data_IF_158355987892
#
_entry.id   IF_158355987892
#
_cell.length_a   1.000
_cell.length_b   1.000
_cell.length_c   1.000
_cell.angle_alpha   90.00
_cell.angle_beta   90.00
_cell.angle_gamma   90.00
#
_symmetry.space_group_name_H-M   'P 1'
#
loop_
_entity.id
_entity.type
_entity.pdbx_description
1 polymer ?
#
# COMPACT_ATOMS: atom_id res chain seq x y z
N UNK A 1 31.14 -23.86 -66.40
CA UNK A 1 30.61 -24.45 -66.04
C UNK A 1 30.09 -23.66 -64.59
N UNK A 2 28.27 -23.76 -64.49
CA UNK A 2 27.67 -23.04 -63.65
C UNK A 2 28.51 -21.97 -62.76
N UNK A 3 27.11 -20.98 -62.70
CA UNK A 3 25.74 -20.30 -63.19
C UNK A 3 25.50 -18.87 -62.40
N UNK A 4 25.31 -17.76 -63.13
CA UNK A 4 24.65 -16.13 -62.97
C UNK A 4 24.83 -15.54 -62.49
N UNK A 5 24.49 -14.18 -63.02
CA UNK A 5 23.85 -13.16 -62.41
C UNK A 5 23.17 -12.63 -63.20
N UNK A 6 21.21 -12.33 -63.07
CA UNK A 6 20.88 -11.36 -63.58
C UNK A 6 20.20 -10.12 -63.03
N UNK A 7 20.30 -9.64 -63.21
CA UNK A 7 18.90 -8.10 -62.83
C UNK A 7 17.23 -8.60 -62.73
N UNK A 8 16.88 -7.72 -61.79
CA UNK A 8 15.42 -7.47 -62.93
C UNK A 8 14.82 -6.29 -61.92
N UNK A 9 14.07 -4.91 -62.31
CA UNK A 9 13.78 -3.45 -61.98
C UNK A 9 12.81 -3.56 -61.44
N UNK A 10 12.83 -2.78 -60.81
CA UNK A 10 11.23 -1.87 -60.04
C UNK A 10 10.13 -2.43 -60.75
N UNK A 11 9.37 -2.36 -59.82
CA UNK A 11 8.49 -1.53 -59.99
C UNK A 11 7.71 -1.05 -58.69
N UNK A 12 6.66 0.39 -59.10
CA UNK A 12 5.78 1.25 -58.11
C UNK A 12 4.71 0.86 -57.58
N UNK A 13 4.19 0.56 -56.44
CA UNK A 13 2.46 0.82 -56.05
C UNK A 13 3.11 1.49 -54.92
N UNK A 14 1.62 2.25 -55.01
CA UNK A 14 1.19 3.46 -54.02
C UNK A 14 0.37 2.35 -52.92
N UNK A 15 0.26 2.18 -51.89
CA UNK A 15 -0.18 1.62 -50.93
C UNK A 15 -0.76 3.08 -49.62
N UNK A 16 -1.41 3.34 -49.67
CA UNK A 16 -2.00 4.49 -49.03
C UNK A 16 -2.76 3.81 -47.99
N UNK A 17 -1.51 4.08 -46.70
CA UNK A 17 -2.05 3.36 -45.00
C UNK A 17 -2.82 4.58 -44.61
N UNK A 18 -3.99 4.50 -44.29
CA UNK A 18 -4.69 5.52 -43.43
C UNK A 18 -4.25 5.10 -42.07
N UNK A 19 -3.58 5.41 -41.23
CA UNK A 19 -3.31 4.98 -39.57
C UNK A 19 -4.41 5.75 -38.82
N UNK A 20 -5.17 4.40 -38.63
CA UNK A 20 -6.27 4.58 -37.52
C UNK A 20 -5.45 4.80 -36.26
N UNK A 21 -5.74 5.94 -35.60
CA UNK A 21 -5.26 5.99 -34.16
C UNK A 21 -5.47 5.32 -33.23
N UNK A 22 -4.56 5.19 -31.78
CA UNK A 22 -4.29 3.64 -31.15
C UNK A 22 -5.67 4.06 -30.07
N UNK A 23 -6.05 5.34 -29.81
CA UNK A 23 -6.84 5.79 -28.77
C UNK A 23 -7.96 5.19 -28.44
N UNK A 24 -8.64 4.59 -29.77
CA UNK A 24 -10.43 3.59 -29.53
C UNK A 24 -9.75 2.31 -29.28
N UNK A 25 -9.05 1.24 -29.05
CA UNK A 25 -8.10 -0.03 -29.27
C UNK A 25 -8.27 -0.29 -27.87
N UNK A 26 -8.00 0.75 -26.74
CA UNK A 26 -7.33 0.78 -25.93
C UNK A 26 -8.59 0.85 -24.59
N UNK A 27 -9.44 1.68 -25.32
CA UNK A 27 -10.80 2.05 -24.58
C UNK A 27 -11.92 0.84 -24.51
N UNK A 28 -12.04 0.13 -25.63
CA UNK A 28 -12.56 -0.95 -25.48
C UNK A 28 -12.16 -2.57 -25.08
N UNK A 29 -10.82 -2.54 -25.36
CA UNK A 29 -10.56 -3.37 -24.14
C UNK A 29 -10.80 -3.48 -22.74
N UNK A 30 -10.66 -1.87 -22.42
CA UNK A 30 -10.78 -1.63 -20.75
C UNK A 30 -12.36 -1.71 -20.55
N UNK A 31 -13.28 -1.34 -21.04
CA UNK A 31 -15.00 -1.32 -21.05
C UNK A 31 -14.64 -3.02 -21.42
N UNK A 32 -14.43 -3.94 -22.31
CA UNK A 32 -14.59 -5.43 -22.23
C UNK A 32 -14.58 -6.02 -20.99
N UNK A 33 -13.09 -5.47 -19.72
CA UNK A 33 -12.72 -6.09 -18.73
C UNK A 33 -13.62 -5.29 -18.11
N UNK A 34 -14.09 -4.50 -17.79
CA UNK A 34 -14.87 -4.02 -16.90
C UNK A 34 -16.80 -4.48 -16.84
N UNK A 35 -16.82 -5.04 -17.69
CA UNK A 35 -17.66 -6.02 -17.89
C UNK A 35 -17.65 -7.38 -17.44
N UNK A 36 -16.52 -7.95 -18.03
CA UNK A 36 -16.69 -9.06 -17.24
C UNK A 36 -16.49 -9.15 -15.96
N UNK A 37 -15.62 -8.38 -15.16
CA UNK A 37 -15.45 -7.84 -13.49
C UNK A 37 -16.65 -8.00 -13.08
N UNK A 38 -17.50 -6.92 -13.62
CA UNK A 38 -19.11 -6.69 -13.21
C UNK A 38 -19.75 -8.41 -13.19
N UNK A 39 -19.67 -8.57 -13.89
CA UNK A 39 -20.25 -10.55 -13.93
C UNK A 39 -19.89 -10.96 -12.92
N UNK A 40 -18.41 -11.16 -12.66
CA UNK A 40 -18.20 -11.89 -11.54
C UNK A 40 -18.17 -11.86 -10.06
N UNK A 41 -18.22 -10.55 -10.01
CA UNK A 41 -18.66 -9.82 -8.86
C UNK A 41 -20.23 -10.08 -8.11
N UNK A 42 -21.17 -9.73 -9.89
CA UNK A 42 -22.69 -10.12 -9.43
C UNK A 42 -22.55 -11.37 -8.97
N UNK A 43 -21.96 -12.30 -10.37
CA UNK A 43 -21.99 -13.61 -9.62
C UNK A 43 -21.58 -14.23 -8.37
N UNK A 44 -20.54 -13.75 -7.97
CA UNK A 44 -20.13 -14.22 -6.40
C UNK A 44 -20.95 -13.83 -5.26
N UNK A 45 -21.46 -12.45 -5.29
CA UNK A 45 -22.88 -12.07 -4.40
C UNK A 45 -23.72 -12.81 -3.99
N UNK A 46 -24.34 -13.22 -5.63
CA UNK A 46 -25.46 -14.00 -6.05
C UNK A 46 -25.21 -15.71 -5.56
N UNK A 47 -24.05 -16.37 -5.20
CA UNK A 47 -23.66 -17.54 -4.26
C UNK A 47 -23.69 -17.39 -2.79
N UNK A 48 -23.60 -16.09 -2.32
CA UNK A 48 -23.26 -16.22 -1.13
C UNK A 48 -24.77 -16.63 -0.20
N UNK A 49 -25.97 -16.37 -0.66
CA UNK A 49 -27.10 -16.49 0.22
C UNK A 49 -27.85 -18.01 -0.48
N UNK A 50 -26.93 -18.61 -1.40
CA UNK A 50 -27.08 -20.27 -1.61
C UNK A 50 -26.75 -21.16 -1.10
N UNK A 51 -25.88 -20.86 -0.11
CA UNK A 51 -24.42 -22.38 0.76
C UNK A 51 -25.61 -22.17 1.79
N UNK A 52 -26.08 -21.60 2.58
CA UNK A 52 -26.68 -21.39 4.01
C UNK A 52 -28.01 -22.88 2.89
N UNK A 53 -28.59 -22.58 1.48
CA UNK A 53 -29.55 -23.02 1.53
C UNK A 53 -29.22 -24.69 1.23
N UNK A 54 -28.36 -24.91 0.67
CA UNK A 54 -27.69 -26.37 0.32
C UNK A 54 -27.55 -26.72 1.26
N UNK A 55 -26.50 -25.91 2.10
CA UNK A 55 -26.18 -26.90 3.20
C UNK A 55 -26.98 -27.23 4.24
N UNK A 56 -28.24 -26.33 4.45
CA UNK A 56 -29.57 -26.94 4.93
C UNK A 56 -30.13 -27.86 4.85
N UNK A 57 -30.11 -28.41 3.31
CA UNK A 57 -30.84 -29.43 2.37
C UNK A 57 -30.36 -30.34 2.96
N UNK A 58 -28.81 -30.28 2.41
CA UNK A 58 -27.64 -31.41 3.31
C UNK A 58 -28.04 -32.01 4.45
N UNK A 59 -27.49 -31.20 5.30
CA UNK A 59 -27.75 -31.62 6.44
C UNK A 59 -28.98 -32.29 7.32
N UNK A 60 -29.97 -32.12 6.24
CA UNK A 60 -31.66 -32.54 6.55
C UNK A 60 -31.58 -33.85 5.78
N UNK A 61 -30.62 -34.07 4.63
CA UNK A 61 -30.93 -35.49 4.07
C UNK A 61 -30.31 -36.30 4.51
N UNK A 62 -28.92 -35.90 4.89
CA UNK A 62 -28.39 -37.01 4.97
C UNK A 62 -28.18 -37.31 6.75
N UNK A 63 -28.76 -37.21 7.77
CA UNK A 63 -28.98 -37.58 9.36
C UNK A 63 -29.80 -38.37 9.21
N UNK A 64 -29.89 -39.39 8.19
CA UNK A 64 -31.11 -40.15 7.75
C UNK A 64 -31.45 -41.28 8.82
N UNK A 65 -30.35 -41.46 10.12
CA UNK A 65 -30.57 -42.47 11.35
C UNK A 65 -31.16 -41.76 12.55
N UNK A 66 -32.36 -41.80 12.77
CA UNK A 66 -33.49 -41.87 14.08
C UNK A 66 -34.78 -41.53 13.74
N UNK A 67 -35.76 -42.35 14.48
CA UNK A 67 -36.68 -42.56 14.52
C UNK A 67 -37.79 -41.30 14.40
N UNK A 68 -39.21 -42.15 14.20
CA UNK A 68 -40.56 -41.05 14.09
C UNK A 68 -40.82 -39.78 14.30
N UNK A 69 -39.84 -39.43 15.82
CA UNK A 69 -40.44 -38.76 16.74
C UNK A 69 -39.58 -37.22 16.62
N UNK A 70 -38.58 -37.46 16.11
CA UNK A 70 -37.04 -36.51 15.65
C UNK A 70 -37.84 -35.65 13.92
N UNK A 71 -38.59 -35.93 13.86
CA UNK A 71 -39.21 -35.39 12.27
C UNK A 71 -39.45 -34.14 12.10
N UNK A 72 -39.72 -33.50 13.57
CA UNK A 72 -40.11 -32.30 14.15
C UNK A 72 -39.04 -31.23 14.06
N UNK A 73 -37.86 -31.48 13.67
CA UNK A 73 -36.12 -30.73 13.45
C UNK A 73 -36.13 -30.83 12.69
N UNK A 74 -36.75 -30.59 11.69
CA UNK A 74 -36.11 -29.63 10.19
C UNK A 74 -36.13 -28.43 10.61
N UNK A 75 -34.96 -27.85 10.22
CA UNK A 75 -34.67 -26.14 10.51
C UNK A 75 -36.12 -25.47 10.31
N UNK A 76 -36.89 -24.93 11.24
CA UNK A 76 -38.08 -24.14 11.20
C UNK A 76 -37.29 -22.73 9.75
N UNK A 77 -38.58 -22.64 9.33
CA UNK A 77 -38.32 -21.33 8.07
C UNK A 77 -37.91 -20.07 9.22
N UNK A 78 -38.37 -19.83 10.88
CA UNK A 78 -37.43 -19.43 11.61
C UNK A 78 -36.59 -19.16 11.25
N UNK A 79 -36.14 -20.37 11.89
CA UNK A 79 -34.76 -20.11 11.88
C UNK A 79 -33.61 -20.59 10.60
N UNK A 80 -34.26 -20.69 9.74
CA UNK A 80 -33.52 -20.30 8.02
C UNK A 80 -33.67 -19.08 8.04
N UNK A 81 -34.06 -18.70 8.24
CA UNK A 81 -34.66 -17.34 7.82
C UNK A 81 -33.44 -16.54 8.78
N UNK A 82 -33.24 -16.59 9.96
CA UNK A 82 -32.51 -15.98 10.98
C UNK A 82 -31.09 -16.82 10.43
N UNK A 83 -30.93 -17.39 10.02
CA UNK A 83 -29.64 -18.08 9.52
C UNK A 83 -28.76 -17.46 8.23
N UNK A 84 -30.26 -17.09 6.86
CA UNK A 84 -30.33 -16.42 5.83
C UNK A 84 -29.76 -15.27 6.37
N UNK A 85 -30.72 -14.37 7.05
CA UNK A 85 -30.13 -13.04 8.09
C UNK A 85 -28.71 -12.46 7.99
N UNK A 86 -28.79 -13.41 9.09
CA UNK A 86 -27.08 -13.37 9.57
C UNK A 86 -25.92 -13.79 8.48
N UNK A 87 -26.28 -14.95 7.76
CA UNK A 87 -24.72 -14.72 6.27
C UNK A 87 -25.20 -13.62 5.65
N UNK A 88 -25.99 -13.12 5.50
CA UNK A 88 -26.47 -12.41 4.11
C UNK A 88 -25.64 -10.90 5.29
N UNK A 89 -26.17 -10.46 6.34
CA UNK A 89 -24.80 -9.56 7.09
C UNK A 89 -23.52 -10.03 6.96
N UNK A 90 -23.08 -10.83 7.58
CA UNK A 90 -21.45 -11.41 7.35
C UNK A 90 -21.57 -10.95 5.86
N UNK A 91 -21.60 -11.57 4.93
CA UNK A 91 -21.30 -11.12 3.76
C UNK A 91 -21.06 -10.25 3.53
N UNK A 92 -22.18 -9.04 3.26
CA UNK A 92 -22.03 -7.91 3.08
C UNK A 92 -21.35 -7.21 3.60
N UNK A 93 -21.11 -6.88 5.08
CA UNK A 93 -20.20 -6.46 5.76
C UNK A 93 -18.49 -6.56 5.67
N UNK A 94 -18.63 -8.05 5.30
CA UNK A 94 -17.22 -8.63 4.98
C UNK A 94 -16.74 -7.89 3.81
N UNK A 95 -17.78 -7.99 2.66
CA UNK A 95 -17.47 -7.19 1.50
C UNK A 95 -16.87 -6.21 1.67
N UNK A 96 -17.89 -5.36 2.37
CA UNK A 96 -17.45 -4.12 2.58
C UNK A 96 -16.14 -3.46 3.16
N UNK A 97 -15.81 -4.22 4.16
CA UNK A 97 -14.79 -4.47 4.67
C UNK A 97 -13.13 -4.86 4.42
N UNK A 98 -13.24 -6.05 3.74
CA UNK A 98 -12.10 -6.04 2.66
C UNK A 98 -12.15 -5.09 1.69
N UNK A 99 -13.10 -4.80 1.07
CA UNK A 99 -12.94 -3.83 0.08
C UNK A 99 -12.63 -2.56 0.67
N UNK A 100 -12.75 -2.27 1.73
CA UNK A 100 -11.95 -0.45 2.60
C UNK A 100 -10.50 -1.11 2.76
N UNK A 101 -10.48 -2.21 3.10
CA UNK A 101 -8.85 -2.53 2.76
C UNK A 101 -7.98 -2.87 1.92
N UNK A 102 -8.97 -2.50 0.78
CA UNK A 102 -7.35 -2.54 -0.67
C UNK A 102 -7.51 -0.67 -1.06
N UNK A 103 -8.56 -0.17 -0.11
CA UNK A 103 -8.15 1.26 -0.16
C UNK A 103 -7.09 1.72 0.65
N UNK A 104 -6.33 1.31 1.51
CA UNK A 104 -5.18 1.69 2.62
C UNK A 104 -4.16 1.81 2.01
N UNK A 105 -3.19 3.24 2.10
CA UNK A 105 -2.24 3.26 1.82
C UNK A 105 -0.95 4.06 2.56
N UNK A 106 -0.23 4.11 2.16
CA UNK A 106 0.89 4.78 3.03
C UNK A 106 1.06 5.64 2.65
N UNK A 107 1.83 6.97 2.59
CA UNK A 107 2.68 8.12 2.14
C UNK A 107 3.57 8.60 3.13
N UNK A 108 4.68 9.55 2.58
CA UNK A 108 5.44 9.99 3.75
C UNK A 108 5.32 11.41 3.55
N UNK A 109 5.12 12.12 4.75
CA UNK A 109 5.24 13.74 5.08
C UNK A 109 6.38 13.75 5.37
N UNK A 110 6.97 14.95 4.50
CA UNK A 110 8.60 15.24 5.09
C UNK A 110 8.44 16.86 5.35
N UNK A 111 9.28 17.28 6.02
CA UNK A 111 9.48 18.59 6.33
C UNK A 111 10.84 18.23 7.84
N UNK A 112 10.63 19.54 8.40
CA UNK A 112 11.99 19.50 9.90
C UNK A 112 11.07 19.30 10.63
N UNK A 113 11.72 18.91 12.09
CA UNK A 113 11.31 19.49 13.78
C UNK A 113 11.51 20.68 13.89
N UNK A 114 10.77 20.98 14.14
CA UNK A 114 9.81 22.53 14.03
C UNK A 114 10.03 22.97 16.00
N UNK A 115 10.05 21.73 16.55
CA UNK A 115 9.85 21.95 18.13
C UNK A 115 9.85 20.92 18.96
N UNK A 116 10.43 20.58 20.28
CA UNK A 116 10.23 19.67 21.19
C UNK A 116 9.79 20.05 22.26
N UNK A 117 9.21 19.18 22.80
CA UNK A 117 8.23 19.43 23.99
C UNK A 117 7.68 17.91 24.81
N UNK A 118 7.22 18.10 26.26
CA UNK A 118 6.65 17.03 26.69
C UNK A 118 5.52 17.32 27.01
N UNK A 119 4.35 16.18 28.00
CA UNK A 119 3.21 16.52 28.60
C UNK A 119 3.39 15.76 30.00
N UNK A 120 2.76 16.13 31.08
CA UNK A 120 2.09 14.52 31.81
C UNK A 120 0.39 14.17 31.60
N UNK A 121 0.39 12.75 31.09
CA UNK A 121 -1.01 12.18 30.71
C UNK A 121 -1.00 11.59 31.93
N UNK A 122 -2.60 11.10 31.72
CA UNK A 122 -2.72 10.18 33.04
C UNK A 122 -1.99 8.41 32.93
N UNK A 123 -1.48 8.37 34.31
CA UNK A 123 -0.50 7.15 34.17
C UNK A 123 -1.47 5.79 33.30
N UNK A 124 -0.21 5.17 32.59
CA UNK A 124 -0.55 3.85 32.34
C UNK A 124 -0.39 2.73 32.72
N UNK A 125 -0.08 2.93 33.86
CA UNK A 125 0.48 1.71 34.88
C UNK A 125 -0.84 1.63 36.34
N UNK A 126 -2.26 2.09 35.85
CA UNK A 126 -3.24 1.64 36.43
C UNK A 126 -3.47 0.24 36.47
N UNK A 127 -3.96 -0.17 37.59
CA UNK A 127 -5.03 -1.81 37.50
C UNK A 127 -6.00 -1.56 38.94
N UNK A 128 -7.01 -1.88 38.49
CA UNK A 128 -8.21 -2.07 38.93
C UNK A 128 -8.27 -3.63 40.37
N UNK A 129 -8.20 -3.16 40.89
CA UNK A 129 -7.94 -3.21 42.23
C UNK A 129 -9.74 -3.81 43.06
N UNK A 130 -10.03 -4.77 43.59
CA UNK A 130 -11.18 -5.04 43.96
C UNK A 130 -11.69 -4.93 45.47
N UNK A 131 -12.72 -4.45 45.98
CA UNK A 131 -13.10 -3.71 47.24
C UNK A 131 -13.89 -4.02 47.97
N UNK A 132 -14.75 -5.01 47.48
CA UNK A 132 -15.92 -6.11 47.73
C UNK A 132 -15.72 -6.95 46.91
N UNK A 133 -16.49 -8.55 47.57
CA UNK A 133 -16.55 -9.66 46.38
C UNK A 133 -17.82 -9.68 46.76
N UNK A 134 -18.78 -10.69 46.12
CA UNK A 134 -19.99 -11.39 46.55
C UNK A 134 -19.44 -12.85 47.62
N UNK A 135 -20.53 -13.56 47.37
CA UNK A 135 -20.33 -14.85 47.97
C UNK A 135 -19.79 -16.13 47.14
N UNK A 136 -20.25 -15.49 45.68
CA UNK A 136 -19.27 -16.48 44.73
C UNK A 136 -18.10 -15.92 44.06
N UNK A 137 -17.60 -15.30 44.86
CA UNK A 137 -15.86 -14.73 45.02
C UNK A 137 -15.87 -13.26 44.12
N UNK A 138 -17.09 -13.13 42.90
CA UNK A 138 -17.24 -12.14 42.23
C UNK A 138 -16.88 -10.37 42.50
N UNK A 139 -15.86 -9.40 42.24
CA UNK A 139 -15.95 -8.53 42.24
C UNK A 139 -17.25 -7.51 42.25
N UNK A 140 -17.69 -7.22 43.10
CA UNK A 140 -18.96 -6.19 43.66
C UNK A 140 -18.79 -4.93 43.36
N UNK A 141 -17.23 -4.15 44.13
CA UNK A 141 -17.05 -2.98 43.60
C UNK A 141 -15.21 -3.04 43.67
N UNK A 142 -15.30 -1.90 42.62
CA UNK A 142 -13.74 -1.99 42.26
C UNK A 142 -13.42 -0.53 42.49
N UNK A 143 -12.17 0.23 42.40
CA UNK A 143 -11.06 1.38 42.01
C UNK A 143 -10.17 0.89 41.47
N UNK A 144 -9.46 1.99 40.82
CA UNK A 144 -8.24 1.47 39.49
C UNK A 144 -6.84 2.56 40.59
N UNK A 145 -5.99 1.94 41.10
CA UNK A 145 -4.73 1.94 41.85
C UNK A 145 -3.38 2.16 40.51
N UNK A 146 -3.22 3.30 40.68
CA UNK A 146 -1.87 3.30 39.79
C UNK A 146 -1.01 3.68 40.30
N UNK A 147 0.24 3.17 40.06
CA UNK A 147 1.65 3.17 40.39
C UNK A 147 2.60 5.13 40.88
N UNK A 148 1.42 5.62 40.13
CA UNK A 148 2.04 7.15 39.93
C UNK A 148 0.41 7.96 39.86
N UNK A 149 0.70 9.23 39.68
CA UNK A 149 -0.32 9.99 39.64
C UNK A 149 -0.50 10.80 37.72
N UNK A 150 0.44 10.28 37.47
CA UNK A 150 0.87 10.92 36.12
C UNK A 150 1.71 10.06 35.07
N UNK A 151 1.99 9.70 33.91
CA UNK A 151 3.28 9.53 33.05
C UNK A 151 3.61 10.58 32.12
N UNK A 152 5.04 10.77 32.00
CA UNK A 152 5.65 11.75 31.11
C UNK A 152 5.93 11.29 29.71
N UNK A 153 5.31 11.44 28.45
CA UNK A 153 5.57 11.43 26.88
C UNK A 153 6.34 12.79 26.66
N UNK A 154 7.30 12.00 25.74
CA UNK A 154 8.25 12.93 24.92
C UNK A 154 7.88 13.38 23.27
N UNK A 155 8.14 14.37 23.08
CA UNK A 155 7.95 13.96 21.67
C UNK A 155 8.49 16.03 20.48
N UNK A 156 8.79 15.23 19.29
CA UNK A 156 8.87 16.73 18.53
C UNK A 156 7.89 16.84 17.64
N UNK A 157 7.58 17.85 17.57
CA UNK A 157 6.95 18.31 16.33
C UNK A 157 7.17 19.15 14.94
N UNK A 158 6.98 18.58 13.93
CA UNK A 158 7.18 19.09 12.52
C UNK A 158 6.44 19.71 12.17
N UNK A 159 7.12 20.79 11.16
CA UNK A 159 6.59 21.82 10.30
C UNK A 159 5.38 21.66 9.21
N UNK A 160 5.13 20.18 8.98
CA UNK A 160 4.46 19.85 8.32
C UNK A 160 2.88 19.00 8.40
N UNK A 161 2.97 19.14 10.11
CA UNK A 161 1.93 18.93 10.95
C UNK A 161 0.64 19.41 9.99
N UNK A 162 0.08 17.87 9.29
CA UNK A 162 -1.20 17.73 8.67
C UNK A 162 -2.11 17.15 8.96
N UNK A 163 -3.63 17.13 9.75
CA UNK A 163 -4.55 16.12 9.74
C UNK A 163 -4.14 15.58 11.47
N UNK A 164 -3.22 16.06 12.06
CA UNK A 164 -3.03 15.88 13.30
C UNK A 164 -2.01 14.58 13.51
N UNK A 165 -0.73 14.55 12.02
CA UNK A 165 0.21 14.07 12.01
C UNK A 165 1.07 14.89 12.01
N UNK A 166 2.63 14.46 12.33
CA UNK A 166 3.99 15.01 12.31
C UNK A 166 4.12 15.30 13.50
N UNK A 167 3.65 14.82 14.68
CA UNK A 167 3.87 14.62 16.21
C UNK A 167 4.55 13.06 16.34
N UNK A 168 6.29 13.43 16.36
CA UNK A 168 6.80 12.45 16.68
C UNK A 168 7.10 12.12 18.36
N UNK A 169 6.66 10.80 18.64
CA UNK A 169 6.25 10.60 20.13
C UNK A 169 7.89 9.46 20.49
N UNK A 170 8.85 10.32 21.39
CA UNK A 170 9.86 9.63 22.02
C UNK A 170 9.65 7.78 23.00
N UNK A 171 9.75 6.88 23.18
CA UNK A 171 10.02 6.34 23.75
C UNK A 171 10.38 6.67 25.47
N UNK A 172 9.99 6.37 26.51
CA UNK A 172 10.32 6.74 27.81
C UNK A 172 11.45 6.01 28.30
N UNK A 173 12.37 5.93 28.67
CA UNK A 173 13.45 5.65 29.47
C UNK A 173 12.76 4.69 30.68
N UNK A 174 11.85 5.17 31.32
CA UNK A 174 11.62 4.68 32.70
C UNK A 174 10.16 4.66 32.88
N UNK A 175 9.44 3.84 33.78
CA UNK A 175 8.26 3.86 34.13
C UNK A 175 7.35 4.46 33.99
N UNK A 176 7.76 5.64 34.78
CA UNK A 176 7.03 7.03 34.96
C UNK A 176 7.14 8.50 32.83
N UNK A 177 8.74 8.14 32.82
CA UNK A 177 9.07 9.21 31.70
C UNK A 177 9.87 10.40 32.30
N UNK A 178 10.22 10.15 33.77
CA UNK A 178 10.64 11.22 34.10
C UNK A 178 12.11 11.69 33.74
N UNK A 179 12.93 10.54 33.37
CA UNK A 179 14.27 11.06 32.66
C UNK A 179 13.64 11.21 31.06
N UNK A 180 14.07 12.49 30.62
CA UNK A 180 14.44 12.48 29.06
C UNK A 180 15.28 11.25 28.05
N UNK A 181 14.56 10.83 27.60
CA UNK A 181 15.08 10.07 26.45
C UNK A 181 16.29 10.36 25.77
N UNK A 182 16.96 9.55 25.76
CA UNK A 182 18.76 10.10 24.99
C UNK A 182 18.51 10.24 23.48
N UNK A 183 17.62 9.25 22.98
CA UNK A 183 17.20 9.78 21.69
C UNK A 183 16.48 11.14 21.49
N UNK A 184 15.30 11.33 22.33
CA UNK A 184 14.66 12.78 22.25
C UNK A 184 15.88 14.04 22.41
N UNK A 185 17.16 13.81 22.94
CA UNK A 185 18.08 14.70 23.56
C UNK A 185 18.64 15.00 21.98
N UNK A 186 19.09 14.17 21.43
CA UNK A 186 20.10 14.33 20.44
C UNK A 186 18.91 14.73 18.69
N UNK A 187 18.00 14.62 18.92
CA UNK A 187 16.95 15.80 18.13
C UNK A 187 17.07 16.99 18.01
N UNK A 188 17.59 17.97 16.92
CA UNK A 188 17.77 18.90 16.55
C UNK A 188 16.54 19.73 16.02
N UNK A 189 16.17 20.87 16.41
CA UNK A 189 15.07 21.87 16.07
C UNK A 189 15.91 21.95 14.28
N UNK A 190 14.95 21.96 13.16
CA UNK A 190 15.65 22.36 11.77
C UNK A 190 16.27 21.22 11.36
N UNK A 191 16.44 19.68 11.97
CA UNK A 191 16.95 18.93 11.04
C UNK A 191 15.29 18.18 10.31
N UNK A 192 16.06 17.88 9.32
CA UNK A 192 14.67 16.88 8.24
C UNK A 192 14.11 15.61 9.67
N UNK A 193 12.87 15.82 8.85
CA UNK A 193 11.83 14.83 9.76
C UNK A 193 10.86 14.30 8.55
N UNK A 194 10.45 12.77 8.28
CA UNK A 194 9.90 12.07 7.50
C UNK A 194 8.99 11.22 8.86
N UNK A 195 7.69 11.10 8.35
CA UNK A 195 6.77 10.67 8.92
C UNK A 195 5.79 9.83 8.25
N UNK A 196 5.39 8.41 8.23
CA UNK A 196 4.74 7.68 7.65
C UNK A 196 3.12 8.26 7.73
N UNK A 197 1.88 8.45 6.85
CA UNK A 197 1.26 9.08 6.92
C UNK A 197 -0.13 7.72 6.52
N UNK A 198 -1.28 7.04 6.69
CA UNK A 198 -2.12 6.30 6.15
C UNK A 198 -3.21 7.42 5.44
N UNK A 199 -3.64 7.27 4.31
CA UNK A 199 -4.57 7.83 3.47
C UNK A 199 -5.04 6.77 2.56
N UNK A 200 -6.37 7.25 2.16
CA UNK A 200 -7.39 6.05 1.07
C UNK A 200 -7.11 6.64 -0.03
N UNK A 201 -6.54 5.44 -0.89
CA UNK A 201 -6.31 5.60 -2.36
C UNK A 201 -7.38 5.12 -2.91
N UNK A 202 -8.04 5.48 -4.18
CA UNK A 202 -8.65 5.33 -4.86
C UNK A 202 -8.12 4.71 -6.59
N UNK A 203 -6.75 5.05 -6.29
CA UNK A 203 -6.15 4.63 -7.67
C UNK A 203 -5.52 3.18 -7.36
N UNK A 204 -5.25 2.92 -6.32
CA UNK A 204 -4.62 1.49 -6.19
C UNK A 204 -5.82 0.22 -6.99
N UNK A 205 -5.02 -0.50 -7.79
CA UNK A 205 -5.53 -1.63 -8.49
C UNK A 205 -6.50 -2.61 -7.51
N UNK A 206 -7.92 -2.58 -7.55
CA UNK A 206 -8.62 -4.01 -7.32
C UNK A 206 -8.35 -4.99 -7.16
N UNK A 207 -8.25 -5.76 -6.08
CA UNK A 207 -7.94 -7.52 -6.38
C UNK A 207 -6.68 -7.13 -6.97
N UNK A 208 -6.68 -8.13 -7.96
CA UNK A 208 -5.30 -8.89 -8.78
C UNK A 208 -5.37 -7.83 -10.39
N UNK A 209 -5.98 -7.05 -10.82
CA UNK A 209 -6.51 -6.48 -12.16
C UNK A 209 -5.63 -5.17 -11.57
N UNK A 210 -4.22 -5.10 -12.36
CA UNK A 210 -3.80 -4.39 -12.70
C UNK A 210 -4.20 -2.52 -13.41
N UNK A 211 -4.31 -1.55 -12.30
CA UNK A 211 -4.27 -0.46 -12.75
C UNK A 211 -3.50 0.13 -13.03
N UNK A 212 -1.94 -0.51 -12.93
CA UNK A 212 -0.96 -0.28 -13.13
C UNK A 212 -0.14 -0.95 -14.25
N UNK A 213 0.26 -0.64 -15.24
CA UNK A 213 0.42 -2.20 -16.67
C UNK A 213 1.84 -2.42 -15.71
N UNK A 214 1.80 -3.61 -15.73
CA UNK A 214 3.18 -4.41 -15.26
C UNK A 214 3.66 -5.04 -16.58
N UNK A 215 4.61 -4.42 -16.75
CA UNK A 215 5.08 -5.25 -18.42
C UNK A 215 5.67 -6.62 -18.04
N UNK A 216 4.56 -7.42 -17.98
CA UNK A 216 5.14 -8.75 -17.71
C UNK A 216 6.08 -9.61 -18.38
N UNK A 217 7.19 -9.36 -19.44
CA UNK A 217 8.19 -9.28 -19.56
C UNK A 217 9.27 -8.87 -18.90
N UNK A 218 9.33 -8.07 -18.42
CA UNK A 218 10.24 -7.69 -16.99
C UNK A 218 9.73 -7.98 -16.17
N UNK A 219 8.53 -8.23 -15.60
CA UNK A 219 8.68 -9.19 -14.37
C UNK A 219 9.22 -10.48 -14.21
N UNK A 220 8.69 -11.36 -15.81
CA UNK A 220 9.91 -12.37 -15.61
C UNK A 220 11.12 -12.17 -15.71
N UNK A 221 11.64 -10.83 -16.09
CA UNK A 221 13.18 -11.18 -15.67
C UNK A 221 13.85 -10.31 -14.71
N UNK A 222 13.11 -9.29 -13.96
CA UNK A 222 14.11 -8.62 -12.93
C UNK A 222 12.74 -8.01 -11.79
N UNK A 223 11.63 -9.21 -11.57
CA UNK A 223 10.38 -8.94 -10.69
C UNK A 223 11.19 -9.41 -9.41
N UNK A 224 12.21 -10.45 -8.99
CA UNK A 224 13.00 -10.50 -7.52
C UNK A 224 14.08 -9.51 -7.32
N UNK A 225 14.47 -8.71 -8.78
CA UNK A 225 14.86 -6.82 -8.20
C UNK A 225 14.70 -6.14 -7.77
N UNK A 226 12.98 -5.86 -8.02
CA UNK A 226 12.50 -4.69 -7.68
C UNK A 226 12.80 -4.48 -6.26
N UNK A 227 13.29 -3.26 -5.86
CA UNK A 227 13.23 -3.10 -4.84
C UNK A 227 12.04 -2.78 -3.72
N UNK A 228 12.41 -2.72 -2.59
CA UNK A 228 11.76 -2.43 -1.81
C UNK A 228 11.26 -0.67 -0.96
N UNK A 229 9.58 -0.84 -1.37
CA UNK A 229 9.05 0.36 -1.13
C UNK A 229 9.98 1.34 -0.13
N UNK A 230 10.40 2.64 -0.12
CA UNK A 230 10.64 3.39 0.77
C UNK A 230 10.09 3.37 2.23
N UNK A 231 8.46 3.07 1.71
CA UNK A 231 7.25 3.52 3.30
C UNK A 231 7.90 2.66 4.33
N UNK A 232 8.80 1.14 3.66
CA UNK A 232 8.27 0.43 4.58
C UNK A 232 10.04 0.20 5.12
N UNK A 233 10.70 1.27 4.89
CA UNK A 233 12.44 1.58 5.59
C UNK A 233 12.45 2.54 6.16
N UNK A 234 11.20 3.02 6.95
CA UNK A 234 11.35 4.09 7.93
C UNK A 234 12.09 3.52 9.03
N UNK A 235 13.05 4.61 9.67
CA UNK A 235 13.88 4.12 10.75
C UNK A 235 13.95 4.93 11.24
N UNK A 236 14.47 4.90 12.72
CA UNK A 236 14.96 6.24 14.10
C UNK A 236 13.72 6.86 14.16
N UNK A 237 12.44 6.38 14.03
CA UNK A 237 10.97 7.18 14.40
C UNK A 237 11.07 8.59 13.65
N UNK A 238 11.74 9.22 13.15
CA UNK A 238 11.12 10.38 11.97
C UNK A 238 12.59 10.18 10.70
N UNK A 239 13.21 9.27 10.30
CA UNK A 239 13.77 9.33 9.29
C UNK A 239 13.89 7.62 8.17
N UNK A 240 13.77 8.04 6.70
CA UNK A 240 13.19 6.79 5.60
C UNK A 240 14.56 6.81 5.12
N UNK A 241 14.88 5.24 4.56
CA UNK A 241 15.70 5.25 3.31
C UNK A 241 14.88 5.95 2.03
N UNK A 242 15.18 7.06 1.14
CA UNK A 242 14.84 7.60 0.05
C UNK A 242 15.88 7.55 -1.04
N UNK A 243 16.96 6.56 -0.41
CA UNK A 243 18.07 6.16 -2.06
C UNK A 243 18.24 4.85 -1.69
N UNK A 244 18.32 4.18 -2.45
CA UNK A 244 18.28 2.78 -3.12
C UNK A 244 19.89 2.75 -4.19
N UNK A 245 20.53 1.27 -4.12
CA UNK A 245 21.36 0.80 -5.75
C UNK A 245 20.48 -0.54 -5.74
N UNK A 246 20.16 -0.85 -7.02
CA UNK A 246 19.61 -1.89 -7.21
C UNK A 246 20.26 -2.59 -8.94
N UNK A 247 20.47 -3.85 -8.83
CA UNK A 247 20.89 -4.76 -10.08
C UNK A 247 22.62 -5.12 -9.47
N UNK A 248 23.75 -4.17 -8.74
CA UNK A 248 24.60 -4.57 -8.48
C UNK A 248 25.23 -5.86 -7.34
N UNK A 249 26.15 -6.44 -7.89
CA UNK A 249 26.82 -7.46 -7.18
C UNK A 249 27.74 -6.91 -6.19
N UNK A 250 28.33 -5.73 -6.21
CA UNK A 250 29.21 -5.51 -5.37
C UNK A 250 28.81 -3.38 -5.11
N UNK A 251 28.89 -3.33 -3.86
CA UNK A 251 28.40 -1.94 -3.89
C UNK A 251 29.26 -0.83 -4.43
N UNK A 252 28.65 0.13 -5.26
CA UNK A 252 29.10 1.33 -5.69
C UNK A 252 29.54 2.11 -4.91
N UNK A 253 30.43 3.21 -5.18
CA UNK A 253 31.27 3.98 -4.73
C UNK A 253 30.26 4.60 -3.83
N UNK A 254 30.27 5.08 -2.25
CA UNK A 254 29.92 4.92 -1.12
C UNK A 254 28.69 4.68 -0.72
N UNK A 255 27.92 3.85 -1.79
CA UNK A 255 27.05 2.74 -1.12
C UNK A 255 27.52 1.79 -0.22
N UNK A 256 26.90 1.22 0.72
CA UNK A 256 26.41 -0.05 1.77
C UNK A 256 25.71 -0.91 1.96
N UNK A 257 25.94 -2.13 2.06
CA UNK A 257 24.23 -2.74 2.78
C UNK A 257 23.99 -2.55 4.05
N UNK A 258 22.13 -2.12 4.35
CA UNK A 258 21.90 -1.55 5.74
C UNK A 258 20.70 -2.53 5.74
N UNK A 259 20.26 -2.81 7.15
CA UNK A 259 19.32 -3.45 7.24
C UNK A 259 18.32 -2.81 8.09
N UNK A 260 17.33 -2.36 7.82
CA UNK A 260 16.09 -1.48 7.94
C UNK A 260 15.16 -2.35 8.01
N UNK A 261 14.14 -2.39 9.03
CA UNK A 261 13.06 -3.29 8.91
C UNK A 261 13.05 -4.71 8.56
N UNK A 262 14.16 -5.23 8.90
CA UNK A 262 14.29 -7.04 8.41
C UNK A 262 14.46 -6.92 7.04
N UNK A 263 14.48 -5.94 6.25
CA UNK A 263 14.91 -5.60 4.93
C UNK A 263 16.63 -5.41 4.85
N UNK A 264 17.25 -6.21 4.11
CA UNK A 264 18.24 -5.90 3.50
C UNK A 264 18.53 -4.76 1.96
N UNK A 265 18.91 -3.85 2.42
CA UNK A 265 18.91 -2.77 1.02
C UNK A 265 19.78 -2.34 1.05
N UNK A 266 20.67 -1.70 -0.25
CA UNK A 266 21.92 -1.18 -0.57
C UNK A 266 21.89 0.01 -0.73
N UNK A 267 22.40 1.09 -0.04
CA UNK A 267 21.99 2.53 0.56
C UNK A 267 23.20 3.74 0.47
N UNK A 268 23.47 4.86 0.33
CA UNK A 268 24.41 5.82 0.63
C UNK A 268 23.43 6.26 1.63
N UNK A 269 23.92 6.57 3.14
CA UNK A 269 23.51 7.31 4.03
C UNK A 269 23.63 8.72 3.80
N UNK A 270 24.57 9.13 3.34
CA UNK A 270 24.98 10.63 2.77
C UNK A 270 24.14 11.37 1.91
N UNK A 271 23.92 10.45 0.74
CA UNK A 271 22.77 10.96 -0.25
C UNK A 271 21.27 10.46 0.23
N UNK A 272 21.47 10.06 1.24
CA UNK A 272 20.26 9.69 1.71
C UNK A 272 19.45 11.45 2.37
N UNK A 273 20.35 11.42 3.53
CA UNK A 273 20.52 12.65 4.13
C UNK A 273 20.26 13.86 3.96
N UNK A 274 20.72 13.86 2.31
CA UNK A 274 20.89 15.37 1.38
C UNK A 274 19.48 14.95 0.46
N UNK A 275 19.07 13.66 0.30
CA UNK A 275 17.70 13.71 -0.04
C UNK A 275 16.49 13.89 0.84
N UNK A 276 16.57 13.97 2.27
CA UNK A 276 15.86 14.15 3.31
C UNK A 276 15.56 15.81 3.16
N UNK A 277 17.31 16.28 3.73
CA UNK A 277 17.62 17.60 3.47
C UNK A 277 16.57 18.73 2.45
N UNK A 278 16.65 17.93 1.41
CA UNK A 278 15.78 17.91 0.18
C UNK A 278 13.91 18.03 -0.02
N UNK A 279 13.69 17.44 0.68
CA UNK A 279 12.44 17.03 0.92
C UNK A 279 11.84 17.85 2.48
N UNK A 280 12.67 18.32 2.79
CA UNK A 280 12.52 19.30 4.39
C UNK A 280 11.48 20.69 3.55
N UNK A 281 12.26 21.39 2.44
CA UNK A 281 10.97 22.61 2.07
C UNK A 281 9.59 22.08 0.88
N UNK A 282 10.21 20.89 0.52
CA UNK A 282 9.69 20.26 -0.60
C UNK A 282 7.57 19.91 0.32
N UNK A 283 8.08 19.18 1.35
CA UNK A 283 7.10 18.77 2.25
C UNK A 283 6.11 19.58 2.64
N UNK A 284 6.28 20.48 3.27
CA UNK A 284 5.26 21.73 4.04
C UNK A 284 4.62 22.37 2.69
N UNK A 285 5.51 22.55 1.55
CA UNK A 285 4.59 23.52 0.27
C UNK A 285 3.87 22.59 -0.37
N UNK A 286 4.82 21.55 -1.11
CA UNK A 286 4.28 20.66 -1.97
C UNK A 286 3.61 19.40 -1.89
N UNK A 287 3.54 18.97 -0.60
CA UNK A 287 3.49 17.58 0.27
C UNK A 287 4.00 16.76 -0.91
N UNK A 288 5.30 16.78 -1.30
CA UNK A 288 5.64 15.64 -2.39
C UNK A 288 7.36 14.98 -1.84
N UNK A 289 7.32 13.56 -1.84
CA UNK A 289 8.22 12.84 -1.21
C UNK A 289 8.88 12.68 -2.61
N UNK A 290 10.31 12.96 -2.96
CA UNK A 290 11.48 13.13 -3.49
C UNK A 290 12.02 11.82 -3.28
N UNK A 291 12.55 10.40 -4.14
CA UNK A 291 12.95 9.13 -4.05
C UNK A 291 14.17 9.20 -5.13
N UNK A 292 15.14 8.50 -5.19
CA UNK A 292 16.25 8.01 -6.15
C UNK A 292 16.86 6.52 -5.82
N UNK A 293 17.04 6.05 -7.10
CA UNK A 293 17.41 4.66 -7.51
C UNK A 293 18.51 4.58 -8.52
N UNK A 294 19.45 4.07 -7.81
CA UNK A 294 20.37 3.92 -8.84
C UNK A 294 20.12 2.45 -9.65
N UNK A 295 19.87 1.97 -10.49
CA UNK A 295 19.97 0.66 -10.98
C UNK A 295 21.45 0.45 -11.76
N UNK A 296 21.87 -0.73 -12.12
CA UNK A 296 22.94 -1.33 -12.58
C UNK A 296 22.24 -1.58 -14.03
N UNK A 297 22.37 -0.82 -14.73
CA UNK A 297 21.68 -0.59 -16.19
C UNK A 297 23.32 -1.84 -17.27
N UNK A 298 23.88 -2.34 -17.06
CA UNK A 298 24.22 -3.79 -17.17
C UNK A 298 23.46 -4.86 -16.53
N UNK A 299 23.03 -5.26 -15.85
CA UNK A 299 22.12 -6.07 -15.45
C UNK A 299 20.86 -6.05 -16.25
N UNK A 300 20.15 -4.18 -15.24
CA UNK A 300 18.73 -4.19 -16.27
C UNK A 300 19.00 -2.72 -16.79
N UNK A 301 19.08 -3.61 -18.56
CA UNK A 301 19.29 -1.91 -19.67
C UNK A 301 17.99 -1.08 -19.36
N UNK A 302 16.68 -2.23 -19.39
CA UNK A 302 15.28 -1.29 -20.02
C UNK A 302 15.00 -0.38 -18.83
N UNK A 303 14.79 0.87 -19.62
CA UNK A 303 14.05 1.74 -17.97
C UNK A 303 12.32 1.66 -17.94
N UNK A 304 11.80 0.48 -18.61
CA UNK A 304 10.73 -0.20 -18.40
C UNK A 304 10.64 -0.73 -16.59
N UNK A 305 11.76 -1.10 -16.23
CA UNK A 305 12.21 -1.49 -14.96
C UNK A 305 11.78 -0.67 -13.89
N UNK A 306 11.37 0.41 -13.99
CA UNK A 306 10.25 1.58 -13.00
C UNK A 306 9.43 1.20 -12.98
N UNK A 307 8.21 0.83 -14.09
CA UNK A 307 6.75 1.05 -14.41
C UNK A 307 6.92 -0.87 -13.94
N UNK A 308 7.92 -1.70 -13.81
CA UNK A 308 7.73 -2.73 -13.04
C UNK A 308 7.96 -2.63 -11.30
N UNK A 309 8.40 -1.10 -10.96
CA UNK A 309 8.60 -1.19 -9.76
C UNK A 309 7.39 -0.75 -8.99
N UNK A 310 6.71 0.64 -9.99
CA UNK A 310 5.72 0.80 -9.52
C UNK A 310 4.40 -0.03 -9.29
N UNK A 311 4.42 -0.36 -10.27
CA UNK A 311 3.46 -1.57 -10.56
C UNK A 311 3.44 -2.52 -9.52
N UNK A 312 4.35 -2.83 -8.98
CA UNK A 312 5.01 -3.82 -7.81
C UNK A 312 4.38 -3.41 -6.41
N UNK A 313 4.82 -2.07 -6.40
CA UNK A 313 4.10 -1.31 -5.38
C UNK A 313 2.92 -0.73 -5.35
N UNK A 314 1.96 -0.99 -6.37
CA UNK A 314 0.68 -0.72 -6.82
C UNK A 314 0.21 0.71 -6.88
N UNK A 315 1.55 1.33 -7.19
CA UNK A 315 1.00 2.87 -7.53
C UNK A 315 1.86 3.56 -6.35
N UNK A 316 2.05 2.81 -5.64
CA UNK A 316 3.62 4.01 -4.36
C UNK A 316 2.84 4.39 -3.85
N UNK A 317 3.36 5.79 -3.09
CA UNK A 317 2.87 6.41 -2.17
C UNK A 317 2.51 7.66 -2.91
N UNK A 318 1.27 8.57 -2.58
CA UNK A 318 0.33 9.26 -3.28
C UNK A 318 1.36 10.53 -3.93
N UNK A 319 2.24 11.06 -2.99
CA UNK A 319 3.35 12.29 -3.15
C UNK A 319 4.29 11.70 -4.10
N UNK A 320 4.70 10.23 -4.54
CA UNK A 320 6.08 10.12 -4.60
C UNK A 320 7.10 10.70 -6.08
N UNK A 321 7.75 10.92 -5.50
CA UNK A 321 8.22 11.49 -6.66
C UNK A 321 10.00 10.41 -6.96
N UNK A 322 9.78 9.20 -7.66
CA UNK A 322 10.96 8.93 -8.37
C UNK A 322 11.89 9.24 -8.83
N UNK A 323 12.92 9.32 -8.98
CA UNK A 323 13.96 9.43 -10.01
C UNK A 323 15.12 8.04 -9.66
N UNK A 324 14.63 7.63 -11.42
CA UNK A 324 15.58 6.06 -11.88
C UNK A 324 16.47 6.23 -12.28
N UNK A 325 17.82 6.58 -11.98
CA UNK A 325 19.32 6.44 -12.86
C UNK A 325 19.47 5.18 -13.39
N UNK A 326 19.71 4.94 -14.61
CA UNK A 326 20.35 3.45 -15.27
C UNK A 326 21.94 3.90 -15.48
N UNK A 327 23.18 3.20 -14.34
CA UNK A 327 23.63 3.28 -15.01
C UNK A 327 24.72 1.93 -15.40
N UNK A 328 25.66 2.60 -16.67
CA UNK A 328 26.30 1.27 -16.90
C UNK A 328 27.50 0.92 -16.48
N UNK A 329 28.31 2.14 -16.54
CA UNK A 329 29.81 2.36 -15.75
C UNK A 329 29.85 3.74 -14.93
N UNK A 330 29.77 3.44 -13.40
CA UNK A 330 29.79 4.43 -12.53
C UNK A 330 31.14 5.51 -12.78
N UNK A 331 30.71 6.77 -13.15
CA UNK A 331 29.67 7.56 -12.77
C UNK A 331 28.68 7.42 -13.92
N UNK A 332 28.58 7.09 -15.03
CA UNK A 332 28.13 7.59 -16.22
C UNK A 332 26.62 7.11 -16.31
N UNK A 333 25.87 7.65 -16.64
CA UNK A 333 24.18 7.79 -17.10
C UNK A 333 24.01 6.75 -17.98
N UNK A 334 23.15 5.88 -18.08
CA UNK A 334 22.93 5.40 -19.21
C UNK A 334 21.19 5.24 -19.73
N UNK A 335 20.25 5.82 -18.89
CA UNK A 335 19.20 6.15 -18.99
C UNK A 335 19.04 6.24 -17.54
N UNK A 336 17.44 7.63 -17.90
CA UNK A 336 17.03 8.15 -16.68
C UNK A 336 15.11 8.11 -16.86
N UNK A 337 15.01 7.85 -15.36
CA UNK A 337 13.19 7.84 -15.86
C UNK A 337 12.96 8.38 -14.68
N UNK A 338 11.73 9.34 -14.98
CA UNK A 338 10.69 9.92 -13.62
C UNK A 338 9.58 8.72 -13.92
N UNK A 339 9.06 8.28 -12.56
CA UNK A 339 7.79 7.76 -11.99
C UNK A 339 7.06 8.65 -11.18
N UNK A 340 6.05 8.65 -10.86
CA UNK A 340 5.36 9.47 -10.25
C UNK A 340 4.44 8.26 -10.10
N UNK A 341 3.88 8.13 -8.39
CA UNK A 341 2.86 7.88 -7.85
C UNK A 341 1.62 7.74 -7.85
N UNK A 342 0.80 8.18 -7.30
CA UNK A 342 -1.23 8.73 -7.45
C UNK A 342 -1.61 9.59 -8.39
N UNK A 343 -0.12 10.54 -8.85
CA UNK A 343 -0.10 11.62 -9.27
C UNK A 343 0.29 12.09 -10.84
N UNK A 344 0.65 11.01 -11.27
CA UNK A 344 0.52 11.05 -13.23
C UNK A 344 0.02 11.98 -13.85
N UNK A 345 -1.13 12.13 -13.57
CA UNK A 345 -2.27 12.54 -14.82
C UNK A 345 -1.87 14.30 -14.47
N UNK A 346 -1.74 14.93 -15.42
CA UNK A 346 -1.70 16.49 -15.22
C UNK A 346 -0.38 16.68 -14.46
N UNK A 347 0.76 16.01 -14.40
CA UNK A 347 2.27 16.33 -13.88
C UNK A 347 3.30 15.61 -15.46
N UNK A 348 2.56 15.29 -16.80
CA UNK A 348 3.54 14.76 -17.49
C UNK A 348 4.60 15.48 -17.69
N UNK A 349 4.43 16.59 -18.13
CA UNK A 349 5.36 17.79 -18.39
C UNK A 349 6.52 18.21 -17.44
N UNK A 350 5.74 18.20 -16.06
CA UNK A 350 7.41 17.71 -14.84
C UNK A 350 7.93 16.52 -15.22
N UNK A 351 7.50 15.33 -15.44
CA UNK A 351 8.14 13.70 -15.41
C UNK A 351 8.91 14.30 -16.99
N UNK A 352 8.69 15.00 -17.94
CA UNK A 352 9.66 14.79 -19.05
C UNK A 352 10.62 15.89 -18.78
N UNK A 353 10.69 16.53 -18.34
CA UNK A 353 11.69 18.40 -17.97
C UNK A 353 12.57 17.24 -16.75
N UNK A 354 12.09 16.98 -16.09
CA UNK A 354 12.82 16.15 -14.89
C UNK A 354 13.68 15.03 -15.26
N UNK A 355 13.23 14.47 -15.86
CA UNK A 355 13.52 13.20 -16.90
C UNK A 355 15.12 13.76 -17.33
N UNK A 356 14.76 14.91 -18.40
CA UNK A 356 15.52 15.39 -20.10
C UNK A 356 16.52 15.85 -19.10
N UNK A 357 16.40 16.86 -17.56
CA UNK A 357 17.23 17.18 -17.31
C UNK A 357 18.34 16.70 -16.59
N UNK A 358 17.54 15.26 -15.88
CA UNK A 358 18.81 14.56 -15.46
C UNK A 358 19.71 13.83 -16.40
N UNK A 359 18.97 13.20 -17.62
CA UNK A 359 19.90 12.96 -18.57
C UNK A 359 21.03 13.64 -19.03
N UNK A 360 20.60 14.95 -19.36
CA UNK A 360 21.45 15.94 -19.58
C UNK A 360 22.99 16.07 -18.99
N UNK A 361 22.77 15.63 -17.53
CA UNK A 361 23.77 16.01 -16.66
C UNK A 361 25.34 15.06 -17.11
N UNK A 362 24.54 13.46 -18.01
CA UNK A 362 25.57 12.69 -18.49
C UNK A 362 26.33 11.44 -17.47
N UNK A 363 26.76 12.05 -15.99
CA UNK A 363 26.83 11.73 -14.85
C UNK A 363 26.99 11.75 -13.62
N UNK A 364 26.54 11.00 -12.95
CA UNK A 364 25.89 11.28 -11.43
C UNK A 364 27.21 11.62 -10.48
N UNK A 365 28.23 12.17 -10.83
CA UNK A 365 29.20 12.63 -9.42
C UNK A 365 28.53 13.98 -8.71
N UNK A 366 27.85 14.63 -9.56
CA UNK A 366 27.12 15.78 -9.04
C UNK A 366 25.62 15.91 -8.30
N UNK A 367 25.49 15.05 -7.46
CA UNK A 367 23.89 15.00 -6.92
C UNK A 367 23.65 15.95 -6.42
N UNK A 368 24.34 17.13 -6.16
CA UNK A 368 23.48 18.41 -5.34
C UNK A 368 22.91 19.33 -6.85
N UNK A 369 23.77 19.35 -7.58
CA UNK A 369 22.82 19.89 -8.81
C UNK A 369 22.04 18.65 -9.36
N UNK A 370 21.69 17.27 -9.03
CA UNK A 370 20.17 16.46 -9.88
C UNK A 370 19.59 16.74 -8.61
N UNK A 371 19.94 17.18 -7.21
CA UNK A 371 19.00 17.57 -6.16
C UNK A 371 18.17 18.84 -6.19
N UNK A 372 19.14 19.62 -6.42
CA UNK A 372 18.68 21.42 -6.72
C UNK A 372 17.48 21.36 -8.14
N UNK A 373 17.96 20.59 -9.51
CA UNK A 373 16.99 20.53 -10.48
C UNK A 373 15.93 20.08 -9.83
N UNK A 374 16.11 18.60 -8.98
CA UNK A 374 14.62 17.93 -8.66
C UNK A 374 14.22 18.93 -8.13
N UNK A 375 14.30 19.71 -7.00
CA UNK A 375 13.59 20.53 -6.25
C UNK A 375 12.78 21.58 -7.21
N UNK A 376 14.26 22.48 -7.55
CA UNK A 376 13.13 23.37 -8.28
C UNK A 376 12.11 22.68 -9.85
N UNK A 377 12.34 22.21 -10.05
CA UNK A 377 11.19 21.42 -11.28
C UNK A 377 10.04 20.98 -10.32
N UNK A 378 10.35 20.51 -9.13
CA UNK A 378 8.99 20.01 -8.24
C UNK A 378 8.07 21.51 -8.12
N UNK A 379 9.14 22.29 -7.19
CA UNK A 379 8.07 23.77 -6.86
C UNK A 379 7.52 24.22 -7.82
N UNK A 380 8.05 24.26 -9.30
CA UNK A 380 7.63 24.98 -10.40
C UNK A 380 6.69 23.98 -11.09
N UNK A 381 6.86 22.53 -11.44
CA UNK A 381 5.60 22.10 -11.95
C UNK A 381 4.85 20.80 -11.12
N UNK A 382 5.09 20.68 -9.86
CA UNK A 382 4.90 19.58 -9.44
C UNK A 382 3.58 19.96 -9.11
N UNK A 383 2.42 19.35 -9.52
CA UNK A 383 0.96 19.00 -9.10
C UNK A 383 0.51 17.95 -7.63
N UNK A 384 0.25 18.19 -6.99
CA UNK A 384 -0.22 16.99 -6.20
C UNK A 384 -1.67 17.19 -6.16
N UNK A 385 -2.48 15.60 -6.55
CA UNK A 385 -3.74 15.71 -6.89
C UNK A 385 -4.33 15.14 -5.46
N UNK A 386 -5.95 15.93 -5.78
CA UNK A 386 -6.25 15.09 -3.90
C UNK A 386 -6.93 13.47 -4.76
N UNK A 387 -7.51 13.19 -3.37
CA UNK A 387 -7.11 11.71 -3.87
C UNK A 387 -8.79 12.28 -3.97
N UNK A 388 -9.58 12.78 -3.49
CA UNK A 388 -11.23 13.02 -3.87
C UNK A 388 -11.46 13.54 -5.26
N UNK A 389 -10.73 13.70 -6.26
CA UNK A 389 -10.35 14.02 -7.09
C UNK A 389 -10.76 12.32 -8.11
N UNK A 390 -9.64 11.25 -7.59
CA UNK A 390 -10.46 10.17 -8.49
C UNK A 390 -11.73 8.93 -7.51
N UNK A 391 -12.68 9.77 -6.83
CA UNK A 391 -13.60 9.12 -6.47
C UNK A 391 -14.44 8.00 -7.43
N UNK A 392 -14.04 8.76 -8.54
CA UNK A 392 -15.32 7.99 -9.67
C UNK A 392 -14.30 6.73 -9.91
N UNK A 393 -12.97 6.49 -9.40
CA UNK A 393 -12.79 4.68 -8.96
C UNK A 393 -13.09 4.17 -8.14
N UNK A 394 -13.66 4.77 -7.34
CA UNK A 394 -14.13 3.99 -6.30
C UNK A 394 -15.05 2.28 -6.36
N UNK A 395 -16.03 2.74 -6.93
CA UNK A 395 -17.15 1.42 -7.55
C UNK A 395 -15.61 0.35 -8.34
N UNK A 396 -14.90 0.53 -8.93
CA UNK A 396 -14.37 -0.46 -9.39
C UNK A 396 -13.52 -1.41 -8.51
N UNK A 397 -13.67 -0.85 -6.90
CA UNK A 397 -12.66 -1.37 -5.99
C UNK A 397 -13.12 -2.11 -5.35
N UNK A 398 -12.62 -3.43 -5.27
CA UNK A 398 -13.09 -5.13 -4.77
C UNK A 398 -12.35 -5.70 -3.67
N UNK A 399 -12.79 -6.64 -3.31
CA UNK A 399 -11.66 -7.23 -2.39
C UNK A 399 -10.66 -8.36 -3.38
N UNK A 400 -9.84 -8.63 -2.69
CA UNK A 400 -8.63 -10.00 -3.52
C UNK A 400 -9.88 -11.31 -3.80
N UNK A 401 -9.37 -12.13 -4.37
CA UNK A 401 -10.07 -13.50 -4.39
C UNK A 401 -9.37 -14.32 -3.73
N UNK A 402 -7.93 -13.84 -2.53
CA UNK A 402 -7.83 -14.44 -1.07
C UNK A 402 -9.05 -14.17 0.16
N UNK A 403 -9.02 -12.86 -0.45
CA UNK A 403 -10.07 -11.99 0.48
C UNK A 403 -11.67 -12.43 0.56
N UNK A 404 -12.38 -12.68 -0.99
CA UNK A 404 -13.13 -13.15 -0.88
C UNK A 404 -13.87 -15.14 -0.95
N UNK A 405 -12.43 -15.52 -1.06
CA UNK A 405 -12.03 -17.15 -0.32
C UNK A 405 -12.79 -16.81 1.24
N UNK A 406 -12.02 -16.33 1.55
CA UNK A 406 -11.70 -15.99 3.17
C UNK A 406 -13.32 -15.70 3.37
N UNK A 407 -14.10 -14.82 3.07
CA UNK A 407 -15.19 -14.80 3.33
C UNK A 407 -16.17 -15.70 3.04
N UNK A 408 -15.93 -16.59 1.70
CA UNK A 408 -16.46 -17.31 1.70
C UNK A 408 -16.52 -18.74 2.90
N UNK A 409 -15.17 -19.12 3.36
CA UNK A 409 -15.47 -19.59 4.37
C UNK A 409 -16.05 -19.48 5.31
N UNK A 410 -15.64 -18.18 5.98
CA UNK A 410 -16.59 -17.78 7.05
C UNK A 410 -18.18 -17.84 7.25
N UNK A 411 -18.58 -17.24 5.75
CA UNK A 411 -20.02 -17.59 5.82
C UNK A 411 -20.36 -19.46 5.97
N UNK A 412 -19.66 -20.43 5.31
CA UNK A 412 -20.00 -21.71 5.16
C UNK A 412 -19.72 -22.21 6.59
N UNK A 413 -18.59 -21.55 7.52
CA UNK A 413 -18.39 -21.89 9.09
C UNK A 413 -19.63 -21.63 9.59
N UNK A 414 -20.18 -20.41 9.39
CA UNK A 414 -21.61 -19.85 10.33
C UNK A 414 -22.68 -20.49 10.05
N UNK A 415 -22.66 -20.89 8.33
CA UNK A 415 -23.51 -21.72 8.33
C UNK A 415 -24.10 -23.28 8.50
N UNK A 416 -22.84 -23.86 8.85
CA UNK A 416 -22.42 -25.09 9.36
C UNK A 416 -22.92 -24.89 11.05
N UNK A 417 -22.09 -24.04 11.61
CA UNK A 417 -22.25 -24.14 12.77
C UNK A 417 -24.03 -23.49 13.61
N UNK A 418 -24.19 -22.75 12.56
CA UNK A 418 -25.90 -22.31 12.78
C UNK A 418 -26.83 -23.37 13.17
N UNK A 419 -26.62 -24.08 11.92
CA UNK A 419 -27.41 -25.31 11.66
C UNK A 419 -27.21 -26.65 12.55
N UNK A 420 -25.95 -26.76 13.35
CA UNK A 420 -25.80 -27.53 14.23
C UNK A 420 -26.74 -26.86 15.80
N UNK A 421 -26.33 -25.71 15.63
CA UNK A 421 -26.75 -24.72 17.04
C UNK A 421 -28.12 -25.00 16.90
N UNK A 422 -29.44 -24.53 15.88
CA UNK A 422 -30.12 -24.54 15.57
C UNK A 422 -31.42 -25.91 16.25
N UNK A 423 -30.64 -26.86 15.40
CA UNK A 423 -30.57 -28.42 15.34
C UNK A 423 -30.51 -28.89 17.21
N UNK A 424 -29.80 -28.52 17.94
CA UNK A 424 -29.22 -29.28 19.05
C UNK A 424 -30.28 -28.38 20.16
N UNK A 425 -30.65 -26.83 20.12
CA UNK A 425 -30.75 -26.00 21.30
C UNK A 425 -32.60 -25.32 20.98
N UNK A 426 -33.02 -26.15 19.82
CA UNK A 426 -34.48 -25.04 19.16
C UNK A 426 -34.42 -23.78 20.02
N UNK A 427 -33.90 -22.95 20.07
CA UNK A 427 -34.40 -21.84 20.66
C UNK A 427 -35.40 -20.88 20.82
N UNK A 428 -36.52 -20.78 19.71
CA UNK A 428 -37.42 -20.22 19.33
C UNK A 428 -38.83 -20.97 19.81
N UNK A 429 -38.53 -22.51 20.39
CA UNK A 429 -39.63 -23.40 20.97
C UNK A 429 -40.88 -23.28 19.73
N UNK A 430 -40.43 -23.43 18.76
CA UNK A 430 -42.36 -23.34 17.82
C UNK A 430 -42.92 -24.32 17.58
N UNK A 431 -43.78 -24.37 18.19
CA UNK A 431 -44.79 -25.69 18.32
C UNK A 431 -45.01 -26.52 17.24
#
# INVERSE_FOLDING_TARGET
>A
MIVKQQHFKKFKSKFLVLQMKPITFGWFLCQNQRFKEKKKIMETLLLIPVVPVVIGIVVGLFNKRSTRYQRSQMLNIIEFGVLIFLVSIVGIFGWFMFRDSQMKSMEFLNGEIAAKDFSDISCRHCHTVCDSRDDDGNCTSSHEECDHSYDRIWWAETNYNFDGYGHIEFPTTDRQGLNQPERWTAVVIGESATSLHPFTSYLKPSGESDSFPIPLDMKELYGDLVPVHSTELAYDYYHAIKVQAVGFETPPPGFSMAIVNNHEVMTNLVLNSQVEDTNQPIGPEKQGNLQIFYVNAQTIPDNRFADLSLGTWRGGGKNDITIWIGINNWPEISWARVTLGATEIGNELFVIQLRDAIRNMETVENLSEILKVAEAQVFKNFDRKQMAEFADRKPGIHPTSGQLTALYIIVVVISIGGSLYFYSNDPFEVE
#
